data_IF_778140903030
#
_entry.id   IF_778140903030
#
_cell.length_a   1.000
_cell.length_b   1.000
_cell.length_c   1.000
_cell.angle_alpha   90.00
_cell.angle_beta   90.00
_cell.angle_gamma   90.00
#
_symmetry.space_group_name_H-M   'P 1'
#
loop_
_entity.id
_entity.type
_entity.pdbx_description
1 polymer ?
#
# COMPACT_ATOMS: atom_id res chain seq x y z
N UNK A 1 -3.66 24.70 -1.78
CA UNK A 1 -2.76 23.61 -1.06
C UNK A 1 -3.55 22.35 -1.55
N UNK A 2 -3.29 22.30 -2.46
CA UNK A 2 -3.50 20.35 -3.02
C UNK A 2 -2.30 19.65 -3.59
N UNK A 3 -1.49 19.88 -3.52
CA UNK A 3 -0.34 19.42 -4.13
C UNK A 3 0.83 18.70 -3.60
N UNK A 4 0.07 17.86 -2.54
CA UNK A 4 0.83 16.36 -2.20
C UNK A 4 0.03 14.93 -2.27
N UNK A 5 -1.52 15.26 -3.42
CA UNK A 5 -1.80 13.92 -4.06
C UNK A 5 -1.37 13.11 -5.06
N UNK A 6 -0.17 13.65 -5.68
CA UNK A 6 0.44 13.76 -6.92
C UNK A 6 1.31 12.72 -6.96
N UNK A 7 1.61 11.62 -5.73
CA UNK A 7 2.96 10.56 -5.52
C UNK A 7 2.79 10.04 -5.20
N UNK A 8 1.46 8.62 -5.37
CA UNK A 8 0.96 7.78 -5.19
C UNK A 8 1.49 6.82 -6.48
N UNK A 9 2.46 6.58 -6.30
CA UNK A 9 3.06 6.01 -7.97
C UNK A 9 2.30 4.27 -8.12
N UNK A 10 2.04 3.60 -6.86
CA UNK A 10 1.71 2.66 -6.35
C UNK A 10 0.57 2.30 -6.29
N UNK A 11 -0.74 3.18 -6.17
CA UNK A 11 -2.19 3.26 -6.35
C UNK A 11 -2.81 2.60 -7.51
N UNK A 12 -3.25 1.64 -7.89
CA UNK A 12 -3.97 0.83 -8.56
C UNK A 12 -2.73 -0.61 -9.04
N UNK A 13 -1.49 -0.80 -8.21
CA UNK A 13 -0.47 -1.71 -8.77
C UNK A 13 -0.25 -2.92 -7.73
N UNK A 14 -0.16 -4.05 -8.19
CA UNK A 14 0.10 -4.88 -7.54
C UNK A 14 1.72 -4.38 -6.95
N UNK A 15 1.47 -4.58 -5.32
CA UNK A 15 2.87 -4.23 -4.38
C UNK A 15 3.06 -5.90 -4.10
N UNK A 16 4.09 -5.86 -3.26
CA UNK A 16 4.40 -6.77 -2.38
C UNK A 16 4.36 -6.02 -0.88
N UNK A 17 4.10 -5.92 -0.41
CA UNK A 17 4.27 -5.62 1.46
C UNK A 17 4.54 -6.48 1.98
N UNK A 18 5.70 -5.94 3.20
CA UNK A 18 6.48 -6.96 4.11
C UNK A 18 6.55 -5.73 4.95
N UNK A 19 5.42 -6.97 6.04
CA UNK A 19 5.44 -6.75 7.17
C UNK A 19 6.37 -7.35 8.18
N UNK A 20 7.26 -6.98 8.99
CA UNK A 20 8.64 -7.88 9.56
C UNK A 20 9.23 -9.01 8.94
N UNK A 21 8.72 -10.21 9.06
CA UNK A 21 8.99 -11.12 8.32
C UNK A 21 8.09 -11.70 7.40
N UNK A 22 7.06 -11.24 7.28
CA UNK A 22 5.98 -11.70 6.21
C UNK A 22 6.43 -10.99 5.03
N UNK A 23 6.40 -11.28 3.83
CA UNK A 23 5.74 -10.73 2.62
C UNK A 23 4.53 -11.44 1.69
N UNK A 24 4.03 -10.19 1.64
CA UNK A 24 2.96 -10.97 0.86
C UNK A 24 2.26 -10.37 -0.74
N UNK A 25 1.50 -10.73 -1.47
CA UNK A 25 1.27 -9.77 -2.27
C UNK A 25 -0.26 -8.75 -2.37
N UNK A 26 -0.28 -7.76 -2.83
CA UNK A 26 -1.13 -7.00 -2.45
C UNK A 26 -1.59 -5.84 -3.65
N UNK A 27 -3.05 -5.37 -3.46
CA UNK A 27 -2.66 -4.07 -4.52
C UNK A 27 -3.23 -3.08 -4.09
N UNK A 28 -2.77 -2.15 -4.29
CA UNK A 28 -2.87 -0.82 -3.11
C UNK A 28 -3.69 -0.03 -4.05
N UNK A 29 -4.87 -0.16 -3.00
CA UNK A 29 -6.49 0.46 -3.69
C UNK A 29 -6.40 2.47 -3.42
N UNK A 30 -5.82 3.05 -2.26
CA UNK A 30 -5.93 4.20 -1.51
C UNK A 30 -4.95 4.49 -0.20
N UNK A 31 -4.77 5.57 -0.15
CA UNK A 31 -4.12 5.98 0.97
C UNK A 31 -4.97 6.51 1.52
N UNK A 32 -5.07 6.29 3.15
CA UNK A 32 -5.90 7.16 4.18
C UNK A 32 -5.22 8.91 4.51
N UNK A 33 -5.93 9.76 4.87
CA UNK A 33 -5.54 10.87 5.07
C UNK A 33 -4.86 10.57 6.35
N UNK A 34 -4.45 9.50 7.08
CA UNK A 34 -3.24 9.41 8.52
C UNK A 34 -2.18 8.72 7.46
N UNK A 35 -2.13 9.14 6.29
CA UNK A 35 -0.69 7.84 5.66
C UNK A 35 -0.42 6.69 5.65
N UNK A 36 -2.11 6.03 6.04
CA UNK A 36 -2.03 4.57 5.94
C UNK A 36 -2.21 4.59 4.53
N UNK A 37 -1.33 3.31 4.15
CA UNK A 37 -1.68 2.43 2.30
C UNK A 37 -2.81 1.78 2.79
N UNK A 38 -3.91 1.79 2.47
CA UNK A 38 -5.17 0.19 1.99
C UNK A 38 -4.78 -0.32 0.83
N UNK A 39 -4.33 -1.55 1.08
CA UNK A 39 -4.26 -2.34 -0.07
C UNK A 39 -5.38 -3.18 0.07
N UNK A 40 -5.46 -3.82 -0.91
CA UNK A 40 -6.33 -4.92 -1.09
C UNK A 40 -5.66 -6.79 -1.23
N UNK A 41 -5.65 -7.73 -0.32
CA UNK A 41 -5.01 -9.21 -0.63
C UNK A 41 -5.87 -9.88 -1.20
N UNK A 42 -5.36 -10.66 -2.55
CA UNK A 42 -5.90 -11.79 -3.14
C UNK A 42 -7.47 -12.37 -2.86
N UNK A 43 -7.56 -12.48 -1.22
CA UNK A 43 -8.73 -13.07 -0.65
C UNK A 43 -9.73 -11.89 -0.62
N UNK A 44 -9.39 -10.72 -1.27
CA UNK A 44 -10.73 -9.38 -0.97
C UNK A 44 -10.72 -8.83 -0.10
N UNK A 45 -9.57 -9.54 1.11
CA UNK A 45 -9.69 -8.84 2.23
C UNK A 45 -8.73 -7.53 2.09
N UNK A 46 -9.34 -6.46 2.96
CA UNK A 46 -8.63 -5.11 3.03
C UNK A 46 -7.65 -4.87 4.30
N UNK A 47 -6.49 -4.50 3.88
CA UNK A 47 -5.86 -4.22 5.14
C UNK A 47 -5.14 -2.74 5.25
N UNK A 48 -5.31 -2.29 6.10
CA UNK A 48 -4.55 -1.03 6.20
C UNK A 48 -3.12 -0.97 6.87
N UNK A 49 -2.08 -0.38 6.25
CA UNK A 49 -0.84 -0.19 6.35
C UNK A 49 0.04 0.87 6.77
N UNK A 50 0.53 0.82 8.01
CA UNK A 50 1.30 2.02 8.12
C UNK A 50 2.36 2.13 7.80
N UNK A 51 2.45 3.24 7.42
CA UNK A 51 3.80 3.76 6.20
C UNK A 51 5.50 3.04 6.98
N UNK A 52 5.19 3.31 8.58
CA UNK A 52 6.46 3.43 9.26
C UNK A 52 6.79 1.64 9.33
N UNK A 53 5.82 0.92 9.33
CA UNK A 53 6.15 -0.07 9.94
C UNK A 53 5.90 -1.53 8.95
N UNK A 54 5.82 -1.01 7.45
CA UNK A 54 5.94 -2.45 6.18
C UNK A 54 6.62 -1.29 4.86
N UNK A 55 7.57 -1.96 4.62
CA UNK A 55 7.69 -1.83 2.88
C UNK A 55 7.15 -2.32 1.69
N UNK A 56 7.20 -1.25 0.71
CA UNK A 56 6.32 -1.78 -0.16
C UNK A 56 7.17 -1.75 -1.18
N UNK A 57 7.16 -2.33 -2.45
CA UNK A 57 7.68 -2.94 -3.33
C UNK A 57 6.94 -3.26 -4.39
N UNK A 58 6.99 -2.35 -5.64
CA UNK A 58 6.41 -2.68 -6.85
C UNK A 58 7.11 -3.52 -7.50
N UNK A 59 6.07 -4.67 -7.88
CA UNK A 59 6.68 -5.37 -9.28
C UNK A 59 6.73 -4.63 -9.94
N UNK A 60 7.88 -5.06 -10.84
CA UNK A 60 8.25 -4.41 -12.44
C UNK A 60 8.23 -5.49 -13.28
#
# INVERSE_FOLDING_TARGET
MEEYKTHSIIVGKKINVISGMKTYPAIAKSVDNNGHLIVQTDDETIHSLSYGEVSIRPEN
#
